data_IF_745748913842
#
_entry.id   IF_745748913842
#
_cell.length_a   1.000
_cell.length_b   1.000
_cell.length_c   1.000
_cell.angle_alpha   90.00
_cell.angle_beta   90.00
_cell.angle_gamma   90.00
#
_symmetry.space_group_name_H-M   'P 1'
#
loop_
_entity.id
_entity.type
_entity.pdbx_description
1 polymer ?
#
# COMPACT_ATOMS: atom_id res chain seq x y z
N UNK A 1 23.64 -15.88 9.48
CA UNK A 1 23.29 -15.34 10.48
C UNK A 1 22.31 -16.34 11.14
N UNK A 2 22.22 -16.28 12.91
CA UNK A 2 21.06 -17.33 13.09
C UNK A 2 19.97 -16.82 13.64
N UNK A 3 18.74 -17.52 13.10
CA UNK A 3 17.79 -16.99 14.31
C UNK A 3 17.31 -16.97 15.17
N UNK A 4 17.61 -16.52 16.55
CA UNK A 4 16.88 -16.79 17.91
C UNK A 4 15.31 -17.13 18.70
N UNK A 5 14.46 -16.08 17.71
CA UNK A 5 13.35 -16.15 17.93
C UNK A 5 12.70 -15.12 16.78
N UNK A 6 11.69 -15.49 16.56
CA UNK A 6 10.43 -15.17 15.63
C UNK A 6 9.16 -14.84 16.41
N UNK A 7 9.03 -13.84 16.36
CA UNK A 7 7.31 -13.34 16.96
C UNK A 7 6.06 -12.72 16.15
N UNK A 8 5.25 -12.57 16.62
CA UNK A 8 3.81 -13.03 15.32
C UNK A 8 2.71 -12.26 15.97
N UNK A 9 2.76 -10.79 15.67
CA UNK A 9 1.91 -9.90 16.39
C UNK A 9 0.80 -9.22 15.56
N UNK A 10 -0.48 -10.11 15.90
CA UNK A 10 -1.32 -9.50 15.23
C UNK A 10 -1.63 -8.22 15.59
N UNK A 11 -2.63 -7.24 14.87
CA UNK A 11 -2.67 -6.03 15.46
C UNK A 11 -3.65 -5.54 14.63
N UNK A 12 -4.55 -4.48 14.99
CA UNK A 12 -5.29 -3.55 14.65
C UNK A 12 -4.79 -2.07 14.69
N UNK A 13 -4.94 -1.24 13.57
CA UNK A 13 -5.00 0.19 13.94
C UNK A 13 -5.98 0.85 13.44
N UNK A 14 -6.24 1.62 14.39
CA UNK A 14 -7.32 2.54 14.09
C UNK A 14 -6.52 3.67 13.09
N UNK A 15 -7.37 4.40 12.49
CA UNK A 15 -7.16 5.08 11.20
C UNK A 15 -7.47 6.30 11.89
N UNK A 16 -6.26 7.54 11.89
CA UNK A 16 -6.41 8.90 12.47
C UNK A 16 -7.73 9.49 11.64
N UNK A 17 -7.88 9.41 10.19
CA UNK A 17 -9.27 9.60 10.00
C UNK A 17 -9.55 8.49 8.98
N UNK A 18 -10.72 8.52 9.22
CA UNK A 18 -11.73 7.35 8.45
C UNK A 18 -11.73 8.07 7.27
N UNK A 19 -12.08 6.93 6.05
CA UNK A 19 -11.53 7.25 4.49
C UNK A 19 -12.68 6.16 4.12
N UNK A 20 -13.03 6.68 2.96
CA UNK A 20 -14.05 5.63 1.80
C UNK A 20 -13.24 5.62 0.26
N UNK A 21 -13.37 4.43 0.10
CA UNK A 21 -12.97 3.95 -1.08
C UNK A 21 -14.00 3.43 -2.07
N UNK A 22 -13.97 3.41 -3.52
CA UNK A 22 -15.29 2.41 -3.94
C UNK A 22 -15.09 0.96 -3.91
N UNK A 23 -13.51 0.17 -3.08
CA UNK A 23 -13.74 -1.10 -3.16
C UNK A 23 -14.16 -1.19 -1.72
N UNK A 24 -14.64 0.23 -0.97
CA UNK A 24 -15.14 0.19 1.02
C UNK A 24 -16.33 1.09 0.44
N UNK A 25 -17.41 0.31 0.58
CA UNK A 25 -18.62 1.43 0.59
C UNK A 25 -18.88 2.01 2.03
N UNK A 26 -18.14 1.62 2.84
CA UNK A 26 -18.70 1.96 4.43
C UNK A 26 -17.07 3.02 4.79
N UNK A 27 -17.60 3.52 5.38
CA UNK A 27 -15.89 4.22 6.56
C UNK A 27 -14.86 3.24 6.78
N UNK A 28 -13.69 3.47 6.43
CA UNK A 28 -12.47 2.59 6.64
C UNK A 28 -12.40 3.22 7.63
N UNK A 29 -12.50 2.81 8.90
CA UNK A 29 -11.75 3.31 10.88
C UNK A 29 -10.84 2.30 10.86
N UNK A 30 -10.55 1.32 10.16
CA UNK A 30 -9.25 0.34 11.38
C UNK A 30 -8.94 -0.42 9.90
N UNK A 31 -7.57 -0.86 10.50
CA UNK A 31 -7.07 -2.06 9.50
C UNK A 31 -6.32 -2.90 10.45
N UNK A 32 -6.59 -4.23 9.75
CA UNK A 32 -5.60 -5.46 10.47
C UNK A 32 -4.44 -5.32 9.50
N UNK A 33 -3.26 -6.09 10.30
CA UNK A 33 -2.33 -6.28 9.97
C UNK A 33 -1.45 -7.16 11.25
N UNK A 34 -0.37 -7.93 10.83
CA UNK A 34 0.19 -8.65 11.53
C UNK A 34 1.93 -8.35 11.46
N UNK A 35 2.06 -7.72 12.30
CA UNK A 35 4.06 -7.54 12.89
C UNK A 35 4.51 -9.14 12.59
N UNK A 36 5.88 -8.92 12.12
CA UNK A 36 6.70 -10.00 12.23
C UNK A 36 7.86 -9.38 12.73
N UNK A 37 8.30 -10.21 13.94
CA UNK A 37 9.42 -9.67 14.95
C UNK A 37 10.56 -10.79 14.67
N UNK A 38 11.78 -10.61 14.14
CA UNK A 38 12.87 -11.45 14.10
C UNK A 38 14.03 -11.27 14.68
N UNK A 39 14.45 -12.12 15.49
CA UNK A 39 15.76 -12.02 16.70
C UNK A 39 16.31 -12.57 16.17
N UNK A 40 18.14 -12.45 16.32
CA UNK A 40 18.99 -13.07 15.66
C UNK A 40 19.59 -13.44 16.83
N UNK A 41 20.92 -14.13 17.42
CA UNK A 41 21.75 -14.90 18.34
C UNK A 41 22.92 -13.59 18.50
N UNK A 42 23.00 -12.87 17.49
CA UNK A 42 23.68 -11.47 17.33
C UNK A 42 23.02 -10.30 18.28
N UNK A 43 21.98 -10.58 19.03
CA UNK A 43 20.85 -9.47 18.92
C UNK A 43 19.92 -8.51 18.26
N UNK A 44 20.81 -8.81 16.69
CA UNK A 44 19.85 -7.77 15.99
C UNK A 44 18.31 -8.17 15.69
N UNK A 45 17.95 -7.16 15.59
CA UNK A 45 16.08 -7.29 15.78
C UNK A 45 15.72 -6.16 14.51
N UNK A 46 15.20 -7.05 13.75
CA UNK A 46 14.24 -6.44 12.11
C UNK A 46 12.48 -6.89 12.14
N UNK A 47 12.67 -6.22 11.34
CA UNK A 47 10.76 -6.22 11.37
C UNK A 47 10.15 -6.12 10.20
N UNK A 48 8.71 -6.77 10.40
CA UNK A 48 8.16 -7.00 8.46
C UNK A 48 6.50 -6.90 9.40
N UNK A 49 5.91 -6.40 7.84
CA UNK A 49 4.38 -6.44 8.03
C UNK A 49 3.35 -6.70 6.73
N UNK A 50 2.82 -7.49 7.44
CA UNK A 50 1.98 -8.50 6.47
C UNK A 50 0.66 -6.89 6.81
N UNK A 51 0.39 -6.13 5.54
CA UNK A 51 -0.75 -5.46 5.33
C UNK A 51 -1.50 -5.64 4.51
N UNK A 52 -2.64 -6.50 4.62
CA UNK A 52 -3.59 -6.76 3.65
C UNK A 52 -4.94 -6.36 3.82
N UNK A 53 -6.34 -6.30 2.60
CA UNK A 53 -7.02 -5.94 2.26
C UNK A 53 -8.27 -7.27 2.10
N UNK A 54 -8.60 -7.43 2.98
CA UNK A 54 -9.88 -8.72 2.66
C UNK A 54 -10.74 -8.72 1.67
N UNK A 55 -11.10 -7.04 1.21
CA UNK A 55 -11.84 -6.78 -0.02
C UNK A 55 -10.99 -7.00 -1.38
N UNK A 56 -9.63 -6.76 -1.14
CA UNK A 56 -8.98 -7.06 -2.54
C UNK A 56 -8.18 -8.20 -2.72
N UNK A 57 -7.66 -8.88 -1.47
CA UNK A 57 -6.57 -10.09 -1.29
C UNK A 57 -7.54 -10.85 -0.68
N UNK A 58 -8.78 -10.80 -0.31
CA UNK A 58 -9.28 -12.45 0.41
C UNK A 58 -8.88 -12.49 1.53
N UNK A 59 -7.42 -11.97 1.88
CA UNK A 59 -6.87 -12.46 3.31
C UNK A 59 -7.90 -12.18 4.49
N UNK A 60 -7.83 -12.85 5.48
CA UNK A 60 -7.92 -12.79 6.69
C UNK A 60 -6.94 -12.57 7.92
N UNK A 61 -7.68 -11.85 9.18
CA UNK A 61 -6.14 -11.65 9.93
C UNK A 61 -6.29 -13.18 10.24
N UNK A 62 -6.97 -14.24 10.75
CA UNK A 62 -6.88 -14.99 11.68
C UNK A 62 -6.14 -16.03 10.15
N UNK A 63 -5.60 -15.75 9.09
CA UNK A 63 -5.41 -16.97 7.85
C UNK A 63 -3.65 -16.41 7.76
N UNK A 64 -3.85 -14.91 7.76
CA UNK A 64 -2.55 -14.35 8.25
C UNK A 64 -1.38 -14.84 9.56
N UNK A 65 -2.60 -14.53 9.89
CA UNK A 65 -1.56 -15.09 11.45
C UNK A 65 -1.00 -16.74 11.62
N UNK A 66 -1.85 -16.67 10.99
CA UNK A 66 -1.72 -18.59 11.50
C UNK A 66 -0.86 -19.08 10.32
N UNK A 67 -0.85 -18.37 8.78
CA UNK A 67 0.50 -18.20 8.04
C UNK A 67 2.03 -17.85 8.40
N UNK A 68 1.48 -17.14 9.10
CA UNK A 68 2.87 -16.25 9.85
C UNK A 68 3.43 -16.84 10.70
N UNK A 69 3.17 -17.48 11.39
CA UNK A 69 3.50 -18.45 12.54
C UNK A 69 3.70 -19.72 12.02
N UNK A 70 3.62 -20.52 10.58
CA UNK A 70 4.04 -21.70 10.46
C UNK A 70 5.31 -21.08 9.67
N UNK A 71 5.53 -19.71 8.81
CA UNK A 71 6.60 -19.49 8.21
C UNK A 71 7.65 -18.79 9.76
N UNK A 72 6.99 -18.51 11.02
CA UNK A 72 7.94 -18.18 11.90
C UNK A 72 8.76 -19.83 11.93
N UNK A 73 8.17 -20.62 12.71
CA UNK A 73 8.63 -22.00 12.90
C UNK A 73 10.09 -22.47 11.76
N UNK A 74 9.59 -22.44 10.31
CA UNK A 74 10.31 -22.75 9.56
C UNK A 74 11.20 -21.72 9.65
N UNK A 75 11.34 -20.53 9.57
CA UNK A 75 12.47 -19.22 9.53
C UNK A 75 13.66 -19.79 10.35
N UNK A 76 13.39 -20.12 11.75
CA UNK A 76 14.47 -20.81 12.94
C UNK A 76 15.46 -21.55 12.25
N UNK A 77 15.46 -22.60 11.48
CA UNK A 77 16.11 -23.37 10.77
C UNK A 77 16.83 -22.71 9.36
N UNK A 78 16.19 -21.22 9.40
CA UNK A 78 16.87 -20.74 7.52
C UNK A 78 17.81 -19.77 8.20
N UNK A 79 18.88 -19.50 7.34
CA UNK A 79 19.83 -18.07 7.16
C UNK A 79 19.25 -17.15 6.68
N UNK A 80 18.33 -15.81 7.27
CA UNK A 80 18.53 -14.55 6.16
C UNK A 80 18.76 -14.07 5.63
N UNK A 81 20.55 -14.16 5.44
CA UNK A 81 21.03 -13.78 4.73
C UNK A 81 21.06 -14.79 3.25
N UNK A 82 20.65 -15.64 3.42
CA UNK A 82 20.61 -16.06 1.82
C UNK A 82 18.99 -15.77 1.62
N UNK A 83 18.46 -14.60 1.40
CA UNK A 83 17.27 -13.73 1.13
C UNK A 83 16.33 -14.78 0.29
N UNK A 84 17.08 -14.88 -1.14
CA UNK A 84 16.55 -15.43 -1.69
C UNK A 84 15.68 -17.56 -1.75
N UNK A 85 17.01 -17.54 -1.45
CA UNK A 85 16.77 -18.90 -1.15
C UNK A 85 15.62 -18.90 0.59
N UNK A 86 15.93 -18.29 1.56
CA UNK A 86 14.92 -18.35 2.49
C UNK A 86 14.01 -18.01 2.84
N UNK A 87 13.13 -17.17 1.08
CA UNK A 87 11.95 -16.87 0.66
C UNK A 87 11.36 -18.04 0.25
N UNK A 88 11.70 -18.55 -0.47
CA UNK A 88 11.99 -20.13 -1.60
C UNK A 88 11.26 -21.00 -0.47
N UNK A 89 12.15 -20.95 0.69
CA UNK A 89 11.64 -22.05 1.42
C UNK A 89 10.25 -21.86 1.81
N UNK A 90 9.91 -20.18 2.19
CA UNK A 90 8.35 -20.29 2.86
C UNK A 90 7.18 -20.00 1.44
N UNK A 91 7.64 -20.32 0.62
CA UNK A 91 6.80 -19.93 -0.79
C UNK A 91 5.63 -21.24 -0.40
N UNK A 92 6.08 -22.14 -0.27
CA UNK A 92 5.03 -23.34 -0.08
C UNK A 92 3.67 -22.93 0.85
N UNK A 93 4.48 -22.26 1.88
CA UNK A 93 3.30 -21.89 3.30
C UNK A 93 2.51 -20.29 2.73
N UNK A 94 3.13 -19.81 2.09
CA UNK A 94 2.51 -18.66 1.87
C UNK A 94 1.82 -18.35 0.77
N UNK A 95 1.81 -19.42 -0.68
CA UNK A 95 0.99 -19.56 -1.57
C UNK A 95 -0.29 -18.90 -1.67
N UNK A 96 -1.14 -18.76 -0.96
CA UNK A 96 -2.42 -18.10 -0.88
C UNK A 96 -2.46 -16.96 0.51
N UNK A 97 -1.19 -16.46 0.77
CA UNK A 97 -1.38 -15.71 1.37
C UNK A 97 0.28 -14.78 1.24
N UNK A 98 -0.03 -13.81 0.34
CA UNK A 98 1.27 -12.66 -0.25
C UNK A 98 1.36 -12.07 1.02
N UNK A 99 0.87 -11.38 1.79
CA UNK A 99 0.74 -10.70 2.79
C UNK A 99 1.97 -11.39 3.27
N UNK A 100 1.84 -12.05 3.98
CA UNK A 100 2.58 -13.50 5.12
C UNK A 100 4.20 -13.50 4.34
N UNK A 101 4.18 -13.24 3.24
CA UNK A 101 5.17 -13.34 2.26
C UNK A 101 6.04 -11.99 2.43
N UNK A 102 5.66 -11.47 2.19
CA UNK A 102 5.63 -9.77 1.96
C UNK A 102 6.04 -9.21 3.45
N UNK A 103 5.62 -9.87 4.72
CA UNK A 103 6.22 -9.61 6.45
C UNK A 103 7.69 -10.21 6.29
N UNK A 104 7.43 -11.43 5.86
CA UNK A 104 9.08 -12.21 5.87
C UNK A 104 10.10 -11.59 5.12
N UNK A 105 9.50 -11.44 4.01
CA UNK A 105 10.46 -10.51 2.77
C UNK A 105 11.45 -9.37 3.74
N UNK A 106 10.42 -8.36 4.12
CA UNK A 106 10.49 -7.18 4.48
C UNK A 106 11.44 -7.65 5.60
N UNK A 107 11.24 -8.27 6.86
CA UNK A 107 12.37 -8.63 7.78
C UNK A 107 13.16 -9.06 7.36
N UNK A 108 14.01 -9.89 6.23
CA UNK A 108 14.67 -10.71 5.82
C UNK A 108 15.72 -9.67 4.88
N UNK A 109 15.11 -8.71 4.29
CA UNK A 109 16.05 -7.41 3.89
C UNK A 109 16.55 -6.60 5.09
N UNK A 110 15.39 -6.24 5.93
CA UNK A 110 15.83 -5.92 7.36
C UNK A 110 17.09 -5.81 7.85
N UNK A 111 17.47 -7.33 7.81
CA UNK A 111 18.53 -7.94 8.48
C UNK A 111 19.80 -8.15 7.72
N UNK A 112 19.56 -7.98 6.41
CA UNK A 112 20.28 -8.01 5.48
C UNK A 112 21.35 -6.79 5.61
N UNK A 113 20.15 -5.62 5.74
CA UNK A 113 20.74 -3.89 5.81
C UNK A 113 21.43 -4.19 7.02
N UNK A 114 20.89 -4.45 8.07
CA UNK A 114 21.76 -4.08 9.33
C UNK A 114 23.16 -5.11 9.40
N UNK A 115 22.96 -6.61 8.55
CA UNK A 115 24.14 -7.12 8.25
C UNK A 115 25.18 -6.24 7.62
N UNK A 116 25.05 -5.62 6.75
CA UNK A 116 25.84 -4.72 6.28
C UNK A 116 26.17 -3.65 6.56
N UNK A 117 25.48 -3.08 7.32
CA UNK A 117 25.30 -1.46 7.78
C UNK A 117 25.27 -0.48 6.98
N UNK A 118 24.15 -0.75 5.85
CA UNK A 118 23.60 0.19 5.27
C UNK A 118 22.25 0.21 5.14
N UNK A 119 21.75 1.49 4.41
CA UNK A 119 20.40 1.57 4.73
C UNK A 119 19.97 0.75 3.21
N UNK A 120 18.00 -0.25 3.20
CA UNK A 120 18.53 -0.86 2.25
C UNK A 120 18.25 -0.11 1.07
N UNK A 121 18.08 1.21 0.68
CA UNK A 121 17.78 1.99 -0.52
C UNK A 121 18.99 1.94 -1.02
N UNK A 122 20.29 1.78 -0.36
CA UNK A 122 21.67 1.67 -1.04
C UNK A 122 21.76 -0.08 -1.17
N UNK A 123 21.82 -0.97 -0.64
CA UNK A 123 21.67 -2.16 -1.05
C UNK A 123 20.98 -2.71 -2.49
N UNK A 124 20.19 -2.12 -2.71
CA UNK A 124 18.67 -2.17 -3.78
C UNK A 124 19.38 -1.04 -5.13
N UNK A 125 20.38 -0.62 -4.57
CA UNK A 125 20.86 0.07 -6.13
C UNK A 125 21.26 1.56 -5.67
N UNK A 126 20.15 2.36 -4.63
CA UNK A 126 20.50 3.84 -4.44
C UNK A 126 20.55 4.30 -5.63
N UNK A 127 19.40 4.38 -6.20
CA UNK A 127 18.85 5.30 -7.51
C UNK A 127 18.94 6.67 -7.20
N UNK A 128 17.88 7.00 -5.79
CA UNK A 128 17.76 8.42 -5.77
C UNK A 128 17.75 8.34 -3.88
N UNK A 129 18.06 9.28 -3.12
CA UNK A 129 17.99 9.33 -1.80
C UNK A 129 16.41 10.13 -1.06
N UNK A 130 16.20 10.73 -2.56
CA UNK A 130 14.75 11.59 -1.82
C UNK A 130 13.63 10.97 -2.93
N UNK A 131 12.59 10.80 -2.37
CA UNK A 131 11.27 10.57 -3.09
C UNK A 131 9.71 11.06 -2.68
N UNK A 132 9.36 11.76 -3.90
CA UNK A 132 7.84 12.70 -3.19
C UNK A 132 6.76 12.08 -2.78
N UNK A 133 6.28 11.69 -2.03
CA UNK A 133 4.86 11.06 -1.54
C UNK A 133 3.87 11.86 -1.78
N UNK A 134 3.04 11.10 -2.16
CA UNK A 134 1.52 11.75 -2.23
C UNK A 134 0.97 12.01 -0.96
N UNK A 135 -0.69 12.29 -0.78
CA UNK A 135 -1.57 12.09 0.14
C UNK A 135 -2.76 11.69 -0.56
N UNK A 136 -3.43 10.67 0.13
CA UNK A 136 -4.41 10.33 -0.34
C UNK A 136 -5.91 10.53 0.17
N UNK A 137 -6.72 11.54 -0.65
CA UNK A 137 -8.07 11.84 -0.34
C UNK A 137 -9.37 10.52 -0.70
N UNK A 138 -9.79 10.28 0.83
CA UNK A 138 -10.74 9.74 0.26
C UNK A 138 -12.27 10.02 -0.23
N UNK A 139 -13.25 9.18 -0.78
CA UNK A 139 -14.72 9.80 -1.34
C UNK A 139 -15.37 10.68 -0.33
N UNK A 140 -15.94 11.92 -0.92
CA UNK A 140 -16.45 12.79 -0.23
C UNK A 140 -16.88 13.91 -1.16
N UNK A 141 -17.84 15.08 -0.29
CA UNK A 141 -18.33 15.95 -0.90
C UNK A 141 -17.29 16.92 -1.42
N UNK A 142 -17.58 17.01 -2.56
CA UNK A 142 -16.56 18.14 -3.59
C UNK A 142 -16.02 19.56 -2.39
N UNK A 143 -16.68 19.66 -1.89
CA UNK A 143 -16.39 21.30 -0.73
C UNK A 143 -15.50 20.58 0.30
N UNK A 144 -16.12 19.48 1.27
CA UNK A 144 -15.11 18.58 1.64
C UNK A 144 -13.99 18.29 1.54
N UNK A 145 -13.75 17.55 0.30
CA UNK A 145 -12.40 17.03 -1.04
C UNK A 145 -11.85 18.44 -0.65
N UNK A 146 -12.19 19.69 -1.00
CA UNK A 146 -11.28 20.80 -1.44
C UNK A 146 -10.80 21.57 0.14
N UNK A 147 -11.56 21.22 1.12
CA UNK A 147 -11.28 21.65 2.11
C UNK A 147 -10.33 20.79 2.86
N UNK A 148 -10.30 19.59 2.57
CA UNK A 148 -9.34 18.27 3.11
C UNK A 148 -7.94 18.86 2.32
N UNK A 149 -7.82 19.05 1.02
CA UNK A 149 -6.94 19.48 0.11
C UNK A 149 -5.78 20.37 0.53
N UNK A 150 -7.01 21.95 1.19
CA UNK A 150 -6.16 22.78 1.44
C UNK A 150 -5.46 22.58 2.64
N UNK A 151 -5.53 21.59 3.93
CA UNK A 151 -5.33 21.35 4.75
C UNK A 151 -4.11 20.78 4.55
N UNK A 152 -4.29 19.35 3.87
CA UNK A 152 -3.06 18.59 3.64
C UNK A 152 -1.52 19.57 2.66
N UNK A 153 -2.26 20.25 1.65
CA UNK A 153 -1.39 21.35 1.09
C UNK A 153 -0.82 22.50 2.31
N UNK A 154 -1.55 22.74 3.24
CA UNK A 154 -0.98 23.58 4.30
C UNK A 154 0.27 22.66 4.87
N UNK A 155 0.09 21.26 5.41
CA UNK A 155 0.70 19.91 5.70
C UNK A 155 2.20 19.82 4.98
N UNK A 156 2.12 20.80 4.00
CA UNK A 156 3.31 20.84 3.10
C UNK A 156 3.59 19.60 1.77
N UNK A 157 1.97 19.09 1.95
CA UNK A 157 1.82 17.78 0.49
C UNK A 157 2.09 18.72 -0.40
N UNK A 158 2.06 17.44 -1.68
CA UNK A 158 2.60 18.56 -3.13
C UNK A 158 1.93 17.53 -4.03
N UNK A 159 1.62 16.72 -3.71
CA UNK A 159 0.73 15.46 -4.17
C UNK A 159 -0.52 15.25 -3.82
N UNK A 160 -1.63 15.53 -4.35
CA UNK A 160 -3.13 14.77 -3.64
C UNK A 160 -3.03 13.60 -4.77
N UNK A 161 -3.55 12.64 -4.06
CA UNK A 161 -4.27 11.17 -4.93
C UNK A 161 -5.77 11.25 -4.45
N UNK A 162 -6.51 11.60 -5.23
CA UNK A 162 -8.04 11.35 -4.98
C UNK A 162 -8.49 9.93 -4.99
N UNK A 163 -9.45 9.57 -4.39
CA UNK A 163 -10.06 8.26 -4.77
C UNK A 163 -11.26 8.70 -5.34
N UNK A 164 -12.01 7.67 -6.60
CA UNK A 164 -12.78 7.76 -7.07
C UNK A 164 -13.48 6.38 -7.18
N UNK A 165 -14.24 6.48 -9.01
CA UNK A 165 -14.60 5.02 -9.25
C UNK A 165 -15.90 5.14 -8.52
N UNK A 166 -16.94 5.55 -7.89
CA UNK A 166 -18.37 5.26 -7.98
C UNK A 166 -19.07 5.77 -8.81
N UNK A 167 -18.65 7.68 -8.94
CA UNK A 167 -19.37 8.38 -9.78
C UNK A 167 -18.58 8.73 -10.91
N UNK A 168 -18.69 8.60 -12.23
CA UNK A 168 -17.66 9.42 -12.80
C UNK A 168 -17.71 10.99 -12.95
N UNK A 169 -19.02 11.46 -12.97
CA UNK A 169 -19.17 12.78 -13.40
C UNK A 169 -18.96 13.88 -11.62
N UNK A 170 -19.15 12.81 -11.05
CA UNK A 170 -18.68 13.60 -9.76
C UNK A 170 -17.09 13.62 -9.57
N UNK A 171 -16.65 12.64 -9.60
CA UNK A 171 -14.79 12.33 -9.71
C UNK A 171 -14.18 13.79 -10.57
N UNK A 172 -15.13 14.21 -11.80
CA UNK A 172 -14.58 15.15 -12.97
C UNK A 172 -15.00 16.33 -12.07
N UNK A 173 -16.03 16.40 -11.67
CA UNK A 173 -16.25 17.59 -10.53
C UNK A 173 -15.05 17.82 -9.12
N UNK A 174 -14.97 16.88 -8.29
CA UNK A 174 -14.01 16.75 -7.46
C UNK A 174 -12.81 16.87 -7.92
N UNK A 175 -12.33 16.59 -8.73
CA UNK A 175 -10.59 17.22 -9.02
C UNK A 175 -10.90 18.34 -9.44
N UNK A 176 -11.74 18.86 -10.77
CA UNK A 176 -11.87 20.27 -11.02
C UNK A 176 -11.74 21.30 -9.88
N UNK A 177 -12.78 20.72 -8.98
CA UNK A 177 -12.92 21.81 -7.56
C UNK A 177 -11.57 22.09 -6.95
N UNK A 178 -10.69 20.64 -6.66
CA UNK A 178 -9.57 21.14 -6.44
C UNK A 178 -8.57 21.32 -6.96
N UNK A 179 -8.66 21.26 -8.23
CA UNK A 179 -7.82 21.92 -9.16
C UNK A 179 -7.26 23.65 -8.98
N UNK A 180 -8.88 24.22 -9.50
CA UNK A 180 -9.07 25.53 -9.28
C UNK A 180 -9.06 25.83 -8.13
N UNK A 181 -9.02 25.49 -6.53
CA UNK A 181 -8.89 25.61 -5.38
C UNK A 181 -6.90 25.79 -5.44
N UNK A 182 -6.42 24.72 -5.75
CA UNK A 182 -4.80 24.73 -5.26
C UNK A 182 -4.24 24.09 -7.04
N UNK A 183 -4.02 25.53 -7.74
CA UNK A 183 -3.71 25.38 -9.45
C UNK A 183 -2.47 24.61 -9.66
N UNK A 184 -1.37 24.84 -8.24
CA UNK A 184 0.35 24.59 -8.08
C UNK A 184 0.60 22.72 -7.94
N UNK A 185 -0.37 22.60 -7.53
CA UNK A 185 -0.89 21.43 -6.90
C UNK A 185 -0.90 20.00 -7.78
N UNK A 186 0.19 19.07 -7.63
CA UNK A 186 0.02 17.71 -9.05
C UNK A 186 -1.15 16.76 -7.96
N UNK A 187 -2.46 16.41 -9.08
CA UNK A 187 -3.28 15.61 -8.67
C UNK A 187 -3.03 14.12 -9.42
N UNK A 188 -3.52 13.50 -8.68
CA UNK A 188 -3.83 11.99 -9.21
C UNK A 188 -5.37 11.50 -8.92
N UNK A 189 -5.74 10.86 -9.91
CA UNK A 189 -7.45 10.38 -9.06
C UNK A 189 -7.18 8.12 -9.53
N UNK A 190 -7.22 7.93 -8.52
CA UNK A 190 -7.39 6.64 -8.68
C UNK A 190 -8.88 5.93 -8.60
N UNK A 191 -9.68 5.25 -9.47
CA UNK A 191 -10.64 4.78 -9.60
C UNK A 191 -10.80 3.29 -9.07
N UNK A 192 -9.82 3.02 -8.53
CA UNK A 192 -10.15 1.45 -7.99
C UNK A 192 -11.22 0.55 -8.55
N UNK A 193 -10.86 0.82 -9.90
CA UNK A 193 -11.91 -0.34 -11.14
C UNK A 193 -13.11 -0.01 -11.15
N UNK A 194 -13.64 1.09 -10.77
CA UNK A 194 -15.14 1.38 -11.14
C UNK A 194 -15.68 1.72 -11.93
N UNK A 195 -14.80 2.44 -13.15
CA UNK A 195 -15.41 2.41 -14.46
C UNK A 195 -15.32 1.80 -15.48
N UNK A 196 -16.32 1.82 -16.50
CA UNK A 196 -16.06 1.22 -17.85
C UNK A 196 -15.34 1.97 -18.70
N UNK A 197 -14.84 0.80 -19.78
CA UNK A 197 -14.08 1.47 -20.70
C UNK A 197 -14.56 2.70 -21.20
N UNK A 198 -16.10 2.92 -21.56
CA UNK A 198 -16.28 4.26 -21.87
C UNK A 198 -16.26 5.53 -21.18
N UNK A 199 -16.57 5.14 -19.72
CA UNK A 199 -16.30 6.30 -18.73
C UNK A 199 -15.38 6.58 -18.48
N UNK A 200 -14.36 5.66 -18.27
CA UNK A 200 -12.85 6.05 -18.07
C UNK A 200 -11.91 6.92 -18.93
N UNK A 201 -12.45 6.37 -20.45
CA UNK A 201 -12.50 7.78 -21.84
C UNK A 201 -12.38 9.01 -21.40
N UNK A 202 -14.09 9.22 -20.82
CA UNK A 202 -14.73 10.27 -20.71
C UNK A 202 -14.23 11.33 -19.59
N UNK A 203 -13.77 10.08 -18.62
CA UNK A 203 -13.32 10.69 -17.19
C UNK A 203 -12.04 11.24 -17.48
N UNK A 204 -10.78 10.81 -18.54
CA UNK A 204 -9.07 11.03 -18.69
C UNK A 204 -9.69 12.23 -19.79
N UNK A 205 -10.53 12.48 -21.18
CA UNK A 205 -10.35 13.51 -21.60
C UNK A 205 -11.18 14.99 -20.56
N UNK A 206 -12.22 15.01 -19.93
CA UNK A 206 -12.45 15.69 -18.90
C UNK A 206 -11.11 16.26 -18.16
N UNK A 207 -10.72 15.38 -17.63
CA UNK A 207 -9.67 15.82 -16.91
C UNK A 207 -8.34 15.67 -17.41
N UNK A 208 -8.17 16.13 -18.48
CA UNK A 208 -6.93 16.57 -19.63
C UNK A 208 -6.18 17.94 -19.26
N UNK A 209 -4.91 17.49 -18.70
CA UNK A 209 -4.25 18.85 -18.10
C UNK A 209 -4.21 19.00 -16.66
N UNK A 210 -5.48 18.51 -16.10
CA UNK A 210 -6.01 18.70 -14.93
C UNK A 210 -5.14 17.50 -13.53
N UNK A 211 -4.93 16.26 -14.36
CA UNK A 211 -4.16 14.98 -13.59
C UNK A 211 -2.53 14.82 -14.19
N UNK A 212 -1.95 14.73 -13.29
CA UNK A 212 -0.71 13.99 -13.45
C UNK A 212 -1.01 11.92 -14.21
N UNK A 213 -2.03 12.06 -13.34
CA UNK A 213 -1.90 9.97 -13.25
C UNK A 213 -3.65 9.88 -13.24
N UNK A 214 -4.50 9.05 -14.33
CA UNK A 214 -5.63 8.00 -13.75
C UNK A 214 -4.90 7.09 -13.77
N UNK A 215 -5.32 6.46 -12.31
CA UNK A 215 -5.03 5.08 -11.73
C UNK A 215 -6.14 3.51 -11.91
N UNK A 216 -5.78 2.75 -12.34
CA UNK A 216 -6.73 1.57 -12.17
C UNK A 216 -8.21 2.18 -12.77
N UNK A 217 -8.27 2.63 -13.80
CA UNK A 217 -9.81 3.19 -13.95
C UNK A 217 -10.64 2.26 -14.23
N UNK A 218 -10.16 1.06 -15.07
CA UNK A 218 -11.01 -0.35 -15.04
C UNK A 218 -10.65 -1.74 -14.21
N UNK A 219 -11.48 -2.71 -14.46
CA UNK A 219 -11.30 -4.01 -14.08
C UNK A 219 -9.94 -4.27 -14.26
N UNK A 220 -9.13 -4.91 -13.21
CA UNK A 220 -7.83 -5.43 -13.18
C UNK A 220 -7.62 -6.93 -14.52
N UNK A 221 -8.88 -7.55 -14.73
CA UNK A 221 -8.85 -8.22 -15.53
C UNK A 221 -8.43 -7.95 -16.86
N UNK A 222 -8.58 -6.82 -17.80
CA UNK A 222 -9.36 -5.78 -18.72
C UNK A 222 -7.91 -5.24 -19.02
N UNK A 223 -6.92 -6.19 -19.77
CA UNK A 223 -5.75 -5.74 -19.64
C UNK A 223 -5.51 -4.52 -21.47
N UNK A 224 -6.60 -4.91 -22.29
CA UNK A 224 -7.15 -3.94 -23.35
C UNK A 224 -7.65 -3.16 -23.24
N UNK A 225 -8.54 -2.90 -21.97
CA UNK A 225 -9.00 -1.55 -21.64
C UNK A 225 -7.89 -0.27 -21.18
N UNK A 226 -6.70 -0.74 -20.53
CA UNK A 226 -5.74 0.02 -19.72
C UNK A 226 -5.17 0.43 -21.11
N UNK A 227 -4.75 0.12 -22.09
CA UNK A 227 -4.47 0.54 -23.34
C UNK A 227 -4.84 1.33 -24.09
#
# INVERSE_FOLDING_TARGET
MQISHVEVVPTELSLSLPYRTAAHLGELERIDCVFVRIETRAGRVAWGCAAFDPARTGESLEQVTKVCRACADRALDLNPLNTEYALAELMALTEDTPSARCAFDMAFYDLLGLAAGLPLYRLLGGYRSRIQTSITLGLGPAKETVQLAQERAAQGFRILKLKGGLDPEDDVRRVLAVRDALPHLTLRLDADQGYGIQQALDVARALEGALEMLEQPTPAGDLQALG
#
